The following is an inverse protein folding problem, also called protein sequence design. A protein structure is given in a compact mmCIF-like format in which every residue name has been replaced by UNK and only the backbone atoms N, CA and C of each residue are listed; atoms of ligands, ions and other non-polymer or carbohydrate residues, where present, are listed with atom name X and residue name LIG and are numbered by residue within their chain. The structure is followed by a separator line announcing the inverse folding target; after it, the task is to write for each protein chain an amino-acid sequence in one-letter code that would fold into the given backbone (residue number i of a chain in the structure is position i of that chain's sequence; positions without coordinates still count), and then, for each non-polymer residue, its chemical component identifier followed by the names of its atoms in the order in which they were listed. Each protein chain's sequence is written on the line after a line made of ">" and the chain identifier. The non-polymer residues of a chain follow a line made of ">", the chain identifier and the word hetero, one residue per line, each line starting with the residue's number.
data_IF_864726293543
#
_entry.id   IF_864726293543
#
_cell.length_a   1.000
_cell.length_b   1.000
_cell.length_c   1.000
_cell.angle_alpha   90.00
_cell.angle_beta   90.00
_cell.angle_gamma   90.00
#
_symmetry.space_group_name_H-M   'P 1'
#
loop_
_entity.id
_entity.type
_entity.pdbx_description
1 polymer ?
#
# COMPACT_ATOMS: atom_id res chain seq x y z
N UNK A 1 -43.59 25.09 -0.05
CA UNK A 1 -42.74 25.58 -0.75
C UNK A 1 -41.70 24.26 -0.38
N UNK A 2 -40.82 23.01 -0.60
CA UNK A 2 -39.91 22.54 -0.65
C UNK A 2 -38.63 22.69 -1.07
N UNK A 3 -37.67 23.22 -0.56
CA UNK A 3 -36.36 23.55 -1.41
C UNK A 3 -36.24 22.83 -2.09
N UNK A 4 -35.80 22.67 -3.41
CA UNK A 4 -35.49 21.90 -4.73
C UNK A 4 -34.15 21.36 -4.78
N UNK A 5 -33.47 20.58 -4.08
CA UNK A 5 -32.82 19.84 -3.64
C UNK A 5 -31.97 19.22 -5.16
N UNK A 6 -32.14 19.13 -5.91
CA UNK A 6 -31.84 18.56 -7.32
C UNK A 6 -30.15 19.20 -7.98
N UNK A 7 -29.44 20.12 -7.12
CA UNK A 7 -28.21 20.77 -7.21
C UNK A 7 -27.22 20.08 -6.62
N UNK A 8 -27.44 19.69 -5.33
CA UNK A 8 -26.67 19.02 -4.43
C UNK A 8 -25.66 18.23 -4.64
N UNK A 9 -26.04 17.17 -6.04
CA UNK A 9 -25.16 16.26 -6.17
C UNK A 9 -24.26 16.39 -7.23
N UNK A 10 -23.38 17.39 -7.04
CA UNK A 10 -22.39 17.70 -8.24
C UNK A 10 -20.97 18.08 -7.54
N UNK A 11 -21.04 18.43 -6.73
CA UNK A 11 -19.48 19.00 -6.05
C UNK A 11 -18.30 17.85 -5.60
N UNK A 12 -18.56 16.50 -5.54
CA UNK A 12 -17.78 15.44 -5.14
C UNK A 12 -17.12 14.50 -6.19
N UNK A 13 -17.80 14.94 -7.50
CA UNK A 13 -16.42 14.36 -8.39
C UNK A 13 -15.17 14.24 -8.07
N UNK A 14 -14.34 14.42 -7.34
CA UNK A 14 -13.18 14.38 -7.26
C UNK A 14 -12.74 13.54 -8.39
N UNK A 15 -12.32 15.15 -9.10
CA UNK A 15 -11.43 14.49 -10.55
C UNK A 15 -10.33 14.07 -10.25
N UNK A 16 -10.81 12.25 -10.87
CA UNK A 16 -9.20 11.61 -10.49
C UNK A 16 -8.12 12.18 -11.31
N UNK A 17 -7.53 13.18 -10.76
CA UNK A 17 -5.84 13.63 -11.03
C UNK A 17 -4.97 12.44 -11.46
N UNK A 18 -4.86 12.35 -12.80
CA UNK A 18 -4.01 10.94 -13.05
C UNK A 18 -2.89 11.25 -12.06
N UNK A 19 -2.26 10.41 -11.04
CA UNK A 19 -1.08 10.70 -10.22
C UNK A 19 0.11 10.52 -11.06
N UNK A 20 0.95 11.19 -11.44
CA UNK A 20 1.81 11.16 -11.79
C UNK A 20 3.11 10.03 -11.10
N UNK A 21 3.36 9.60 -11.20
CA UNK A 21 5.00 8.63 -11.00
C UNK A 21 6.17 9.18 -10.37
N UNK A 22 6.18 10.01 -11.16
CA UNK A 22 7.50 10.62 -10.72
C UNK A 22 8.05 11.41 -9.68
N UNK A 23 8.75 11.26 -8.49
CA UNK A 23 8.74 11.00 -7.50
C UNK A 23 10.49 11.55 -7.17
N UNK A 24 10.80 11.92 -5.82
CA UNK A 24 12.43 11.75 -5.24
C UNK A 24 12.90 10.23 -5.16
N UNK A 25 14.04 9.85 -5.78
CA UNK A 25 14.55 8.74 -5.58
C UNK A 25 15.04 8.53 -4.21
N UNK A 26 13.95 7.36 -3.34
CA UNK A 26 14.56 7.53 -1.90
C UNK A 26 15.77 5.88 -1.92
N UNK A 27 17.02 6.14 -1.16
CA UNK A 27 17.84 5.37 -1.38
C UNK A 27 18.31 4.86 -0.29
N UNK A 28 17.44 3.75 0.59
CA UNK A 28 17.01 2.83 1.20
C UNK A 28 18.61 2.53 1.85
N UNK A 29 19.62 1.89 1.18
CA UNK A 29 20.51 1.33 1.46
C UNK A 29 21.46 2.22 1.87
N UNK A 30 21.79 3.54 1.36
CA UNK A 30 22.57 5.05 1.74
C UNK A 30 21.26 5.62 2.88
N UNK A 31 20.46 5.15 3.43
CA UNK A 31 19.57 6.53 3.80
C UNK A 31 19.47 7.94 3.12
N UNK A 32 19.36 7.60 2.02
CA UNK A 32 19.31 8.89 1.24
C UNK A 32 18.75 8.97 0.26
N UNK A 33 17.89 10.60 0.14
CA UNK A 33 16.85 11.08 -1.01
C UNK A 33 17.97 11.74 -2.07
N UNK A 34 17.73 11.37 -3.33
CA UNK A 34 18.52 12.14 -4.52
C UNK A 34 17.61 12.00 -5.59
N UNK A 35 18.50 12.86 -6.73
CA UNK A 35 17.39 12.81 -7.96
C UNK A 35 15.83 12.91 -8.27
N UNK A 36 15.75 12.00 -9.13
CA UNK A 36 14.02 11.77 -9.12
C UNK A 36 14.15 10.49 -10.04
N UNK A 37 13.13 9.10 -9.39
CA UNK A 37 12.52 8.08 -10.40
C UNK A 37 11.16 8.12 -10.68
N UNK A 38 10.89 7.43 -11.81
CA UNK A 38 9.43 7.57 -12.58
C UNK A 38 9.17 6.01 -12.69
N UNK A 39 8.48 5.88 -13.22
CA UNK A 39 7.60 4.58 -13.47
C UNK A 39 7.74 3.55 -12.62
N UNK A 40 7.81 2.03 -12.89
CA UNK A 40 7.66 0.81 -11.97
C UNK A 40 9.07 1.77 -10.82
N UNK A 41 9.82 1.93 -11.23
CA UNK A 41 10.68 2.07 -9.64
C UNK A 41 10.41 3.28 -8.73
N UNK A 42 9.29 3.93 -9.50
CA UNK A 42 8.70 5.26 -8.24
C UNK A 42 7.42 4.07 -7.67
N UNK A 43 6.88 3.19 -8.54
CA UNK A 43 5.92 2.49 -8.05
C UNK A 43 6.53 1.39 -7.12
N UNK A 44 7.80 0.65 -7.23
CA UNK A 44 8.25 0.14 -6.03
C UNK A 44 8.56 0.12 -4.52
N UNK A 45 9.16 1.82 -4.80
CA UNK A 45 9.56 2.79 -3.53
C UNK A 45 7.91 3.14 -3.32
N UNK A 46 6.77 3.33 -3.74
CA UNK A 46 5.35 3.50 -3.28
C UNK A 46 5.02 2.56 -2.08
N UNK A 47 5.05 1.19 -3.04
CA UNK A 47 4.66 0.42 -2.20
C UNK A 47 5.18 -0.16 -0.96
N UNK A 48 6.91 -0.20 -1.18
CA UNK A 48 7.66 0.22 0.18
C UNK A 48 7.11 0.85 1.16
N UNK A 49 6.94 2.21 1.07
CA UNK A 49 6.79 3.16 1.81
C UNK A 49 5.18 2.96 2.38
N UNK A 50 4.34 2.12 1.87
CA UNK A 50 3.11 2.27 1.96
C UNK A 50 3.07 0.66 3.22
N UNK A 51 4.12 -0.25 2.80
CA UNK A 51 4.04 -1.37 3.54
C UNK A 51 5.06 -1.73 5.02
N UNK A 52 5.69 -0.08 5.19
CA UNK A 52 6.33 -0.23 6.19
C UNK A 52 5.97 1.41 6.82
N UNK A 53 4.66 1.91 6.40
CA UNK A 53 3.86 2.74 7.23
C UNK A 53 2.69 2.10 8.44
N UNK A 54 2.38 2.24 9.38
CA UNK A 54 1.61 1.31 10.08
C UNK A 54 0.68 2.79 10.15
N UNK A 55 -1.04 2.18 9.90
CA UNK A 55 -1.15 3.03 10.10
C UNK A 55 -2.00 4.02 11.25
N UNK A 56 -2.32 5.16 11.22
CA UNK A 56 -2.90 6.03 11.78
C UNK A 56 -1.57 6.16 13.49
N UNK A 57 -0.48 5.76 12.48
CA UNK A 57 0.26 6.44 13.89
C UNK A 57 1.42 8.19 13.54
N UNK A 58 1.06 7.79 12.31
CA UNK A 58 1.40 9.46 11.88
C UNK A 58 0.35 10.46 11.54
N UNK A 59 0.27 11.64 12.04
CA UNK A 59 -0.43 12.94 11.49
C UNK A 59 -0.16 13.51 10.13
N UNK A 60 0.72 13.32 9.59
CA UNK A 60 1.52 13.70 8.10
C UNK A 60 0.34 12.79 7.17
N UNK A 61 -0.28 11.62 7.39
CA UNK A 61 -0.89 10.53 6.81
C UNK A 61 -1.92 10.50 6.38
N UNK A 62 -2.67 10.56 5.75
CA UNK A 62 -4.00 9.92 5.54
C UNK A 62 -4.60 8.81 6.61
N UNK A 63 -5.74 8.35 6.83
CA UNK A 63 -5.98 7.48 7.76
C UNK A 63 -6.31 6.37 6.56
N UNK A 64 -6.29 6.86 5.31
CA UNK A 64 -6.11 5.41 4.30
C UNK A 64 -5.00 5.13 4.03
N UNK A 65 -3.77 6.12 4.51
CA UNK A 65 -2.42 5.20 4.28
C UNK A 65 -1.79 4.35 5.47
N UNK A 66 -0.73 3.61 4.69
CA UNK A 66 -0.62 2.99 5.47
C UNK A 66 -0.51 1.03 5.51
N UNK A 67 -0.32 0.19 6.37
CA UNK A 67 -0.90 -0.99 6.23
C UNK A 67 -1.09 -0.91 8.17
N UNK A 68 -1.89 -1.82 8.68
CA UNK A 68 -2.20 -2.82 9.96
C UNK A 68 -1.50 -3.62 10.10
N UNK A 69 -0.07 -3.63 10.58
CA UNK A 69 0.74 -4.80 11.36
C UNK A 69 0.65 -5.15 12.69
N UNK A 70 0.06 -4.08 13.16
CA UNK A 70 1.08 -4.44 14.92
C UNK A 70 -0.43 -4.75 16.01
N UNK A 71 -1.68 -5.50 15.01
CA UNK A 71 -2.43 -6.69 15.89
C UNK A 71 -1.92 -7.67 15.49
N UNK A 72 -1.58 -8.45 14.25
CA UNK A 72 -0.72 -9.57 13.53
C UNK A 72 0.63 -10.45 14.78
N UNK A 73 1.10 -9.05 15.48
CA UNK A 73 2.17 -9.90 16.57
C UNK A 73 1.57 -10.58 17.55
N UNK A 74 2.45 -11.53 17.30
CA UNK A 74 2.11 -12.37 18.60
C UNK A 74 0.86 -13.60 18.21
N UNK A 75 -0.05 -13.48 17.13
CA UNK A 75 -0.70 -13.89 17.07
C UNK A 75 -0.50 -15.60 16.05
N UNK A 76 -1.71 -16.56 15.99
CA UNK A 76 -1.26 -17.96 15.54
C UNK A 76 -1.31 -17.45 14.12
N UNK A 77 -0.29 -18.22 13.95
CA UNK A 77 -0.18 -18.35 11.82
C UNK A 77 -1.37 -18.68 11.08
N UNK A 78 -2.60 -19.36 11.87
CA UNK A 78 -3.67 -19.92 10.88
C UNK A 78 -4.29 -18.32 10.84
N UNK A 79 -4.73 -18.09 11.78
CA UNK A 79 -4.64 -16.31 11.91
C UNK A 79 -4.04 -15.60 10.87
N UNK A 80 -2.93 -15.06 10.97
CA UNK A 80 -2.12 -14.42 10.36
C UNK A 80 -1.94 -14.28 9.16
N UNK A 81 -2.19 -15.44 8.56
CA UNK A 81 -1.74 -15.73 6.68
C UNK A 81 -3.12 -14.88 6.02
N UNK A 82 -4.20 -15.41 6.53
CA UNK A 82 -5.30 -14.96 5.71
C UNK A 82 -5.52 -13.48 5.85
N UNK A 83 -5.34 -12.82 7.28
CA UNK A 83 -5.27 -11.70 7.70
C UNK A 83 -3.99 -10.88 6.99
N UNK A 84 -2.63 -11.21 6.49
CA UNK A 84 -1.64 -10.79 5.84
C UNK A 84 -2.08 -10.48 4.59
N UNK A 85 -2.38 -11.02 4.14
CA UNK A 85 -3.31 -10.83 2.63
C UNK A 85 -3.99 -10.08 2.36
N UNK A 86 -5.29 -9.92 3.49
CA UNK A 86 -5.93 -8.83 3.62
C UNK A 86 -5.69 -7.57 3.93
N UNK A 87 -4.76 -7.27 4.67
CA UNK A 87 -3.87 -5.66 5.14
C UNK A 87 -3.33 -5.44 4.14
N UNK A 88 -2.46 -6.50 3.86
CA UNK A 88 -0.85 -6.14 2.52
C UNK A 88 -2.49 -5.58 0.71
N UNK A 89 -3.33 -6.31 0.71
CA UNK A 89 -4.02 -6.26 -0.43
C UNK A 89 -5.30 -4.36 -0.23
N UNK A 90 -5.79 -4.21 1.28
CA UNK A 90 -6.38 -3.44 1.74
C UNK A 90 -5.49 -1.86 1.81
N UNK A 91 -3.99 -2.15 2.11
CA UNK A 91 -3.19 -0.85 1.70
C UNK A 91 -2.43 -0.73 0.39
N UNK A 92 -2.74 -1.47 -0.31
CA UNK A 92 -2.26 -1.28 -1.37
C UNK A 92 -2.89 -0.39 -2.48
N UNK A 93 -4.46 -1.12 -2.62
CA UNK A 93 -5.16 -0.66 -3.45
C UNK A 93 -5.89 0.48 -3.23
N UNK A 94 -5.34 1.08 -1.68
CA UNK A 94 -5.41 2.79 -1.53
C UNK A 94 -4.82 3.74 -2.66
N UNK A 95 -3.87 3.24 -3.52
CA UNK A 95 -2.95 3.92 -4.49
C UNK A 95 -3.60 3.05 -5.52
N UNK A 96 -4.01 4.54 -6.13
CA UNK A 96 -5.10 4.34 -7.28
C UNK A 96 -4.30 3.50 -8.32
N UNK A 97 -2.82 3.75 -8.85
CA UNK A 97 -1.90 3.47 -9.83
C UNK A 97 -1.82 2.06 -9.62
N UNK A 98 -2.41 1.43 -8.43
CA UNK A 98 -1.86 -0.31 -8.26
C UNK A 98 -3.76 -0.81 -8.51
N UNK A 99 -3.47 -1.88 -9.63
CA UNK A 99 -5.17 -2.15 -9.96
C UNK A 99 -4.95 -3.22 -9.09
N UNK A 100 -4.62 -4.34 -8.79
CA UNK A 100 -4.32 -5.94 -8.47
C UNK A 100 -3.03 -5.88 -7.48
N UNK A 101 -3.14 -6.79 -6.61
CA UNK A 101 -2.17 -7.85 -5.74
C UNK A 101 -2.96 -9.33 -5.78
N UNK A 102 -2.12 -9.80 -6.23
CA UNK A 102 -2.22 -11.30 -6.10
C UNK A 102 -0.95 -12.19 -6.35
N UNK A 103 -1.47 -13.42 -6.84
CA UNK A 103 -0.21 -14.56 -6.45
C UNK A 103 0.82 -14.62 -5.06
N UNK A 104 -0.29 -14.69 -4.03
CA UNK A 104 0.32 -14.89 -2.93
C UNK A 104 1.09 -16.37 -2.70
N UNK A 105 2.96 -15.85 -1.84
CA UNK A 105 3.05 -17.43 -1.90
C UNK A 105 3.82 -16.99 0.02
N UNK A 106 3.63 -17.97 1.07
CA UNK A 106 3.62 -17.72 2.75
C UNK A 106 5.18 -18.28 2.74
N UNK A 107 6.19 -18.33 3.44
CA UNK A 107 7.05 -19.10 4.06
C UNK A 107 7.14 -18.95 5.06
N UNK A 108 6.77 -19.80 5.66
CA UNK A 108 6.87 -19.64 7.78
C UNK A 108 8.13 -20.18 7.90
N UNK A 109 8.97 -19.39 8.92
CA UNK A 109 10.69 -19.09 9.40
C UNK A 109 9.86 -19.18 10.88
N UNK A 110 9.96 -20.29 11.90
CA UNK A 110 9.34 -19.99 13.51
C UNK A 110 8.42 -19.23 13.91
N UNK A 111 9.37 -18.18 14.34
CA UNK A 111 8.71 -16.58 14.40
C UNK A 111 8.46 -15.50 13.28
N UNK A 112 9.12 -15.87 12.29
CA UNK A 112 8.78 -14.60 11.04
C UNK A 112 7.27 -15.57 9.72
N UNK A 113 7.18 -14.95 9.27
CA UNK A 113 5.59 -14.96 8.15
C UNK A 113 6.84 -13.88 7.16
N UNK A 114 7.30 -14.75 6.02
CA UNK A 114 7.52 -13.96 5.00
C UNK A 114 6.73 -14.23 3.52
N UNK A 115 6.09 -13.58 2.90
CA UNK A 115 4.95 -12.87 2.54
C UNK A 115 5.61 -12.31 0.98
N UNK A 116 5.44 -13.12 -0.47
CA UNK A 116 6.07 -12.72 -1.33
C UNK A 116 4.11 -12.25 -2.16
N UNK A 117 4.54 -11.63 -3.27
CA UNK A 117 2.98 -11.41 -4.02
C UNK A 117 3.38 -10.80 -5.62
N UNK A 118 2.65 -10.42 -6.19
CA UNK A 118 2.29 -9.67 -7.47
C UNK A 118 1.69 -8.29 -7.15
N UNK A 119 2.63 -7.58 -7.54
CA UNK A 119 1.63 -5.96 -7.35
C UNK A 119 1.88 -6.22 -8.95
N UNK A 120 0.58 -5.54 -9.23
CA UNK A 120 -0.02 -4.85 -10.80
C UNK A 120 -0.19 -3.54 -10.67
N UNK A 121 0.02 -2.67 -11.41
CA UNK A 121 0.18 -1.11 -11.90
C UNK A 121 -0.49 -0.77 -12.75
N UNK A 122 -0.70 0.39 -13.06
CA UNK A 122 -1.38 0.58 -14.55
C UNK A 122 -0.10 1.23 -15.60
N UNK A 123 1.22 0.66 -14.89
CA UNK A 123 2.69 1.07 -15.56
C UNK A 123 3.36 -0.30 -15.95
N UNK A 124 2.73 -1.34 -15.13
CA UNK A 124 3.20 -2.62 -15.40
C UNK A 124 3.32 -3.63 -13.84
N UNK A 125 4.18 -4.82 -14.20
CA UNK A 125 3.91 -6.18 -12.58
C UNK A 125 5.28 -5.90 -12.26
N UNK A 126 5.84 -6.66 -10.88
CA UNK A 126 6.62 -6.59 -10.27
C UNK A 126 6.33 -7.34 -8.97
N UNK A 127 7.00 -8.38 -8.57
CA UNK A 127 7.37 -9.28 -7.30
C UNK A 127 7.57 -8.48 -6.54
N UNK A 128 6.81 -8.19 -5.15
CA UNK A 128 6.98 -7.46 -3.79
C UNK A 128 7.50 -8.37 -2.70
N UNK A 129 7.79 -8.38 -1.42
CA UNK A 129 7.97 -8.99 -0.42
C UNK A 129 7.83 -8.54 0.71
N UNK A 130 6.93 -8.88 2.09
CA UNK A 130 7.01 -8.27 3.54
C UNK A 130 7.05 -9.72 4.43
N UNK A 131 8.44 -8.88 5.36
CA UNK A 131 8.52 -9.98 6.43
C UNK A 131 8.10 -9.50 7.78
N UNK A 132 6.73 -9.98 8.45
CA UNK A 132 6.53 -9.78 9.43
C UNK A 132 6.12 -10.71 10.48
N UNK A 133 6.87 -10.33 11.98
CA UNK A 133 7.15 -11.14 13.35
C UNK A 133 5.53 -11.43 13.68
N UNK A 134 5.49 -12.93 14.17
CA UNK A 134 4.82 -13.77 14.73
C UNK A 134 4.98 -13.81 15.91
#
# INVERSE_FOLDING_TARGET
>A
MTPNTDNIVINNVQDTIEQTSKTYYLNIEKNTISKFCDGIDAMKQAVYCILNTERFEHLIYSWNYGIELKHLIGENTTFVIPELERVITEALLQDLRITEVKDFDFEINRNEIKVKFTVVTNIGKFEAEKVVSV
#
